data_IF_819473853297
#
_entry.id   IF_819473853297
#
_cell.length_a   1.000
_cell.length_b   1.000
_cell.length_c   1.000
_cell.angle_alpha   90.00
_cell.angle_beta   90.00
_cell.angle_gamma   90.00
#
_symmetry.space_group_name_H-M   'P 1'
#
loop_
_entity.id
_entity.type
_entity.pdbx_description
1 polymer ?
#
# COMPACT_ATOMS: atom_id res chain seq x y z
N UNK A 1 12.13 11.59 -2.86
CA UNK A 1 9.97 11.45 -1.74
C UNK A 1 10.08 9.61 -1.41
N UNK A 2 9.82 9.44 -0.27
CA UNK A 2 9.89 8.20 0.15
C UNK A 2 8.38 7.98 -0.41
N UNK A 3 7.69 6.40 -1.17
CA UNK A 3 6.37 6.30 -0.60
C UNK A 3 6.11 5.62 0.64
N UNK A 4 4.64 5.47 0.81
CA UNK A 4 4.16 4.73 2.17
C UNK A 4 4.29 3.61 1.94
N UNK A 5 4.68 2.86 3.63
CA UNK A 5 4.75 1.90 3.98
C UNK A 5 3.49 0.80 3.49
N UNK A 6 1.97 1.83 3.07
CA UNK A 6 1.36 0.98 2.37
C UNK A 6 1.43 0.25 0.96
N UNK A 7 1.80 1.48 0.24
CA UNK A 7 1.87 1.76 -0.93
C UNK A 7 3.33 0.39 -1.51
N UNK A 8 3.74 0.38 -0.48
CA UNK A 8 5.56 -0.31 -0.59
C UNK A 8 5.16 -1.98 -0.35
N UNK A 9 3.73 -2.22 0.71
CA UNK A 9 3.54 -3.36 1.05
C UNK A 9 2.60 -3.90 -0.22
N UNK A 10 1.64 -2.93 -1.07
CA UNK A 10 0.65 -3.40 -1.98
C UNK A 10 1.38 -3.88 -3.00
N UNK A 11 2.92 -2.97 -3.34
CA UNK A 11 3.59 -3.45 -4.20
C UNK A 11 4.27 -4.85 -4.31
N UNK A 12 5.10 -4.76 -2.63
CA UNK A 12 5.55 -6.79 -2.37
C UNK A 12 4.33 -7.75 -3.07
N UNK A 13 3.29 -7.21 -2.26
CA UNK A 13 2.03 -8.23 -2.22
C UNK A 13 1.99 -8.37 -4.04
N UNK A 14 1.59 -7.63 -4.66
CA UNK A 14 1.22 -7.56 -6.06
C UNK A 14 2.59 -8.46 -7.08
N UNK A 15 3.41 -7.62 -6.42
CA UNK A 15 4.72 -8.77 -7.14
C UNK A 15 4.55 -10.35 -6.92
N UNK A 16 4.72 -10.43 -5.53
CA UNK A 16 4.72 -11.77 -5.31
C UNK A 16 3.69 -12.96 -5.40
N UNK A 17 2.31 -12.20 -5.95
CA UNK A 17 1.16 -12.94 -6.23
C UNK A 17 0.55 -13.09 -7.55
N UNK A 18 1.65 -12.53 -8.52
CA UNK A 18 1.76 -12.35 -9.94
C UNK A 18 2.65 -12.33 -10.62
N UNK A 19 2.96 -12.50 -12.08
CA UNK A 19 3.83 -12.65 -12.70
C UNK A 19 4.45 -11.06 -13.29
N UNK A 20 4.20 -10.14 -12.79
CA UNK A 20 4.57 -8.99 -12.77
C UNK A 20 6.04 -8.84 -12.18
N UNK A 21 6.96 -8.35 -12.91
CA UNK A 21 7.96 -7.42 -12.49
C UNK A 21 7.85 -6.37 -11.28
N UNK A 22 8.98 -5.92 -10.17
CA UNK A 22 8.74 -5.39 -9.22
C UNK A 22 8.40 -3.76 -9.70
N UNK A 23 8.84 -3.38 -11.21
CA UNK A 23 8.74 -2.03 -11.77
C UNK A 23 6.98 -2.01 -12.34
N UNK A 24 6.56 -3.13 -12.71
CA UNK A 24 5.15 -3.06 -13.41
C UNK A 24 4.06 -3.44 -12.27
N UNK A 25 4.30 -3.82 -11.68
CA UNK A 25 3.46 -3.92 -9.97
C UNK A 25 3.46 -2.23 -9.52
N UNK A 26 4.73 -2.05 -9.61
CA UNK A 26 4.68 -0.51 -9.13
C UNK A 26 3.93 0.26 -9.73
N UNK A 27 4.08 0.37 -11.18
CA UNK A 27 3.42 0.86 -12.08
C UNK A 27 1.97 1.08 -12.37
N UNK A 28 1.73 -0.35 -11.74
CA UNK A 28 0.09 -0.80 -11.58
C UNK A 28 -0.12 -0.10 -10.49
N UNK A 29 -0.16 -0.13 -9.33
CA UNK A 29 -0.58 0.00 -8.13
C UNK A 29 -0.46 1.90 -7.98
N UNK A 30 0.55 2.28 -8.66
CA UNK A 30 0.57 4.12 -9.42
C UNK A 30 -0.39 4.37 -10.17
N UNK A 31 -0.62 3.63 -11.09
CA UNK A 31 -1.85 3.79 -12.24
C UNK A 31 -3.05 3.95 -11.29
N UNK A 32 -3.86 3.00 -10.54
CA UNK A 32 -4.95 2.69 -10.04
C UNK A 32 -5.16 3.77 -8.67
N UNK A 33 -4.23 4.04 -7.93
CA UNK A 33 -3.77 5.59 -6.95
C UNK A 33 -4.46 6.61 -7.79
N UNK A 34 -3.23 7.12 -9.26
CA UNK A 34 -3.95 8.23 -10.07
C UNK A 34 -5.22 8.22 -10.74
N UNK A 35 -5.77 7.05 -11.04
CA UNK A 35 -7.36 7.10 -11.21
C UNK A 35 -7.95 7.66 -10.09
N UNK A 36 -7.73 7.33 -8.92
CA UNK A 36 -8.39 7.46 -7.40
C UNK A 36 -7.85 8.73 -7.37
N UNK A 37 -7.16 9.86 -8.01
CA UNK A 37 -6.66 10.69 -7.34
C UNK A 37 -6.04 10.96 -6.27
N UNK A 38 -5.14 9.83 -6.09
CA UNK A 38 -4.20 9.65 -4.48
C UNK A 38 -3.16 9.24 -5.15
N UNK A 39 -2.36 9.94 -3.82
CA UNK A 39 -0.62 9.80 -4.30
C UNK A 39 0.09 8.89 -3.17
N UNK A 40 0.72 7.85 -3.78
CA UNK A 40 1.67 6.95 -3.40
C UNK A 40 2.67 7.51 -2.17
N UNK A 41 2.82 8.47 -1.94
CA UNK A 41 3.09 9.34 -0.67
C UNK A 41 2.44 9.09 0.49
N UNK A 42 0.96 9.61 0.47
CA UNK A 42 0.09 10.00 1.33
C UNK A 42 -0.95 8.78 1.57
N UNK A 43 -1.39 7.60 0.50
CA UNK A 43 -1.87 6.44 0.78
C UNK A 43 -2.22 5.85 1.86
N UNK A 44 -3.16 6.08 3.00
CA UNK A 44 -3.42 5.03 3.85
C UNK A 44 -3.92 4.03 4.11
N UNK A 45 -4.08 2.66 4.58
CA UNK A 45 -4.74 1.58 4.30
C UNK A 45 -5.69 1.67 3.85
N UNK A 46 -7.08 2.36 4.34
CA UNK A 46 -8.46 2.22 3.96
C UNK A 46 -8.87 2.23 2.82
N UNK A 47 -8.12 3.89 2.05
CA UNK A 47 -7.97 4.39 0.86
C UNK A 47 -7.56 3.08 0.03
N UNK A 48 -6.24 2.59 0.49
CA UNK A 48 -5.44 1.68 -0.49
C UNK A 48 -5.99 0.21 -0.47
N UNK A 49 -7.58 -0.10 0.61
CA UNK A 49 -8.57 -0.98 0.35
C UNK A 49 -9.43 -0.86 -0.71
N UNK A 50 -9.88 0.34 -0.79
CA UNK A 50 -11.22 0.97 -1.81
C UNK A 50 -10.28 0.81 -2.93
N UNK A 51 -8.91 1.28 -3.08
CA UNK A 51 -8.66 1.19 -4.40
C UNK A 51 -8.08 -0.31 -5.01
N UNK A 52 -7.92 -0.92 -4.40
CA UNK A 52 -7.48 -2.81 -4.46
C UNK A 52 -9.01 -3.44 -4.51
N UNK A 53 -10.00 -2.47 -4.53
CA UNK A 53 -11.19 -3.51 -4.09
C UNK A 53 -12.30 -2.74 -5.88
N UNK A 54 -12.05 -1.62 -6.28
CA UNK A 54 -12.32 -0.49 -6.69
C UNK A 54 -12.06 -0.37 -8.28
N UNK A 55 -10.35 -0.58 -7.82
CA UNK A 55 -9.82 0.21 -9.19
C UNK A 55 -9.10 -0.59 -9.90
N UNK A 56 -8.21 -1.10 -8.37
CA UNK A 56 -6.84 -2.44 -9.19
C UNK A 56 -7.66 -3.85 -10.30
N UNK A 57 -9.06 -3.90 -10.17
CA UNK A 57 -9.31 -5.33 -10.81
C UNK A 57 -9.66 -4.84 -11.97
N UNK A 58 -9.99 -3.65 -12.59
CA UNK A 58 -9.33 -2.98 -14.39
C UNK A 58 -8.24 -3.25 -14.42
N UNK A 59 -7.29 -2.88 -13.88
CA UNK A 59 -5.93 -2.72 -13.98
C UNK A 59 -5.11 -4.04 -14.23
N UNK A 60 -5.35 -4.71 -13.51
CA UNK A 60 -4.95 -6.36 -13.73
C UNK A 60 -5.54 -6.88 -15.10
N UNK A 61 -6.97 -7.04 -15.33
CA UNK A 61 -7.46 -7.49 -16.22
C UNK A 61 -6.68 -6.80 -17.88
N UNK A 62 -6.50 -5.26 -17.91
CA UNK A 62 -5.57 -4.89 -18.66
C UNK A 62 -4.02 -5.44 -18.66
N UNK A 63 -3.94 -6.31 -17.69
CA UNK A 63 -2.40 -6.72 -17.80
C UNK A 63 -2.29 -8.43 -17.90
N UNK A 64 -3.55 -8.65 -18.06
CA UNK A 64 -3.58 -10.03 -18.46
C UNK A 64 -3.20 -11.08 -16.77
N UNK A 65 -3.97 -10.39 -15.76
CA UNK A 65 -3.66 -11.25 -14.23
C UNK A 65 -5.06 -11.23 -13.72
N UNK A 66 -5.43 -12.34 -13.78
CA UNK A 66 -6.76 -12.82 -13.53
C UNK A 66 -6.96 -11.52 -11.80
N UNK A 67 -8.06 -10.96 -11.46
CA UNK A 67 -8.00 -10.45 -10.19
C UNK A 67 -8.38 -11.39 -8.93
N UNK A 68 -9.08 -12.18 -9.32
CA UNK A 68 -9.27 -13.53 -8.25
C UNK A 68 -7.59 -14.25 -7.79
N UNK A 69 -7.01 -13.99 -8.19
CA UNK A 69 -5.92 -14.87 -7.72
C UNK A 69 -5.27 -13.85 -6.70
N UNK A 70 -5.04 -12.19 -7.07
CA UNK A 70 -4.67 -11.26 -6.42
C UNK A 70 -5.03 -11.23 -5.46
N UNK A 71 -6.40 -10.26 -5.67
CA UNK A 71 -6.65 -9.24 -4.59
C UNK A 71 -6.97 -9.88 -3.86
N UNK A 72 -7.67 -11.10 -3.53
CA UNK A 72 -8.19 -11.73 -2.07
C UNK A 72 -6.85 -11.59 -0.93
N UNK A 73 -5.55 -12.06 -1.11
CA UNK A 73 -4.43 -12.08 -0.84
C UNK A 73 -4.15 -10.28 -0.49
N UNK A 74 -3.94 -9.83 -1.51
CA UNK A 74 -3.17 -8.21 -1.41
C UNK A 74 -4.82 -7.61 -0.17
N UNK A 75 -6.27 -7.98 -0.30
CA UNK A 75 -7.05 -7.45 0.78
C UNK A 75 -6.75 -7.62 2.61
N UNK A 76 -6.64 -9.03 2.62
CA UNK A 76 -5.98 -9.67 3.43
C UNK A 76 -4.49 -8.71 4.14
N UNK A 77 -3.76 -8.44 3.47
CA UNK A 77 -2.59 -8.45 3.35
C UNK A 77 -2.55 -6.41 4.21
N UNK A 78 -3.43 -5.98 3.37
CA UNK A 78 -3.51 -5.01 3.80
C UNK A 78 -4.51 -4.64 5.10
N UNK A 79 -5.46 -5.25 5.44
CA UNK A 79 -6.62 -6.04 6.72
C UNK A 79 -5.25 -5.71 7.73
N UNK A 80 -4.50 -6.82 7.87
CA UNK A 80 -3.43 -7.33 8.78
C UNK A 80 -2.77 -6.53 9.07
N UNK A 81 -2.59 -4.72 8.36
CA UNK A 81 -1.41 -3.63 9.29
C UNK A 81 -2.78 -3.49 9.80
N UNK A 82 -2.46 -3.98 11.15
CA UNK A 82 -2.91 -3.39 12.25
C UNK A 82 -1.98 -2.86 13.22
N UNK A 83 -1.87 -1.23 13.52
CA UNK A 83 -1.14 -0.64 14.16
C UNK A 83 -0.28 -0.02 12.88
N UNK A 84 0.13 1.41 13.36
CA UNK A 84 1.07 2.49 13.20
C UNK A 84 1.18 2.60 11.47
N UNK A 85 0.33 3.51 11.61
CA UNK A 85 0.55 4.57 9.77
C UNK A 85 0.38 6.11 10.01
N UNK A 86 -0.33 6.22 11.65
CA UNK A 86 -0.71 7.44 11.87
C UNK A 86 0.38 8.00 13.13
N UNK A 87 1.17 7.05 13.24
CA UNK A 87 2.61 8.18 14.28
C UNK A 87 3.23 8.91 13.16
N UNK A 88 3.00 9.97 13.25
CA UNK A 88 3.54 11.18 13.31
C UNK A 88 4.29 11.10 14.06
N UNK A 89 6.04 11.14 14.13
CA UNK A 89 6.39 11.21 15.59
C UNK A 89 6.56 12.20 16.05
N UNK A 90 5.71 12.71 16.69
CA UNK A 90 5.50 14.14 17.17
C UNK A 90 6.77 14.08 18.00
N UNK A 91 7.06 15.58 18.09
CA UNK A 91 8.54 15.80 18.43
C UNK A 91 8.77 15.56 20.00
N UNK A 92 7.65 15.29 20.62
CA UNK A 92 7.17 15.04 22.15
C UNK A 92 7.73 13.92 22.55
N UNK A 93 7.23 12.90 21.56
CA UNK A 93 7.58 11.21 21.55
C UNK A 93 8.87 11.01 21.46
N UNK A 94 9.85 12.12 21.10
CA UNK A 94 11.04 11.99 21.12
C UNK A 94 12.14 12.16 22.39
N UNK A 95 11.32 13.36 22.94
CA UNK A 95 11.94 14.28 24.58
C UNK A 95 11.67 13.05 25.73
N UNK A 96 10.13 12.20 25.53
CA UNK A 96 9.95 11.62 26.72
C UNK A 96 10.67 10.47 26.24
N UNK A 97 11.48 9.99 25.47
CA UNK A 97 12.34 8.86 25.45
C UNK A 97 13.68 9.25 26.01
N UNK A 98 14.00 10.33 26.09
CA UNK A 98 15.38 10.96 26.80
C UNK A 98 15.13 11.08 28.28
N UNK A 99 14.41 11.70 28.64
CA UNK A 99 14.22 11.94 30.13
C UNK A 99 13.50 10.61 30.82
N UNK A 100 13.85 9.53 30.09
CA UNK A 100 13.44 8.19 31.01
C UNK A 100 14.00 7.07 31.09
N UNK A 101 15.79 7.23 31.24
CA UNK A 101 16.43 6.22 31.46
C UNK A 101 17.36 7.71 32.38
N UNK A 102 17.22 6.03 33.66
CA UNK A 102 18.12 6.75 35.23
C UNK A 102 18.82 6.10 35.28
#
# INVERSE_FOLDING_TARGET
MSASAVFELACEVLEAESDLSRLEARGTIRLALKKAGLEAHAIDRDQMCVVTEKILPEELVARGIEPRAVLPTLVRRLRSLTGDTSKRVSPESIFRKLAGDA
#
